data_IF_682340676589
#
_entry.id   IF_682340676589
#
_cell.length_a   1.000
_cell.length_b   1.000
_cell.length_c   1.000
_cell.angle_alpha   90.00
_cell.angle_beta   90.00
_cell.angle_gamma   90.00
#
_symmetry.space_group_name_H-M   'P 1'
#
loop_
_entity.id
_entity.type
_entity.pdbx_description
1 polymer ?
#
# COMPACT_ATOMS: atom_id res chain seq x y z
N UNK A 1 48.26 27.36 -6.59
CA UNK A 1 49.49 26.93 -7.56
C UNK A 1 49.82 27.14 -9.03
N UNK A 2 50.64 27.82 -9.58
CA UNK A 2 50.30 28.32 -10.92
C UNK A 2 51.49 27.40 -10.84
N UNK A 3 51.08 26.80 -12.09
CA UNK A 3 52.07 25.77 -12.94
C UNK A 3 53.22 26.39 -13.81
N UNK A 4 54.54 26.02 -13.76
CA UNK A 4 55.61 27.12 -14.10
C UNK A 4 55.43 27.24 -15.73
N UNK A 5 54.62 26.28 -16.32
CA UNK A 5 54.11 25.94 -17.88
C UNK A 5 54.02 27.43 -17.99
N UNK A 6 52.30 28.00 -16.95
CA UNK A 6 51.65 28.94 -17.08
C UNK A 6 52.40 30.30 -16.81
N UNK A 7 53.67 30.35 -16.52
CA UNK A 7 54.56 32.07 -16.31
C UNK A 7 55.17 32.03 -17.72
N UNK A 8 55.55 30.83 -18.29
CA UNK A 8 56.96 30.86 -19.42
C UNK A 8 55.86 31.26 -20.22
N UNK A 9 54.52 30.57 -20.51
CA UNK A 9 53.27 31.20 -21.55
C UNK A 9 53.07 32.70 -21.41
N UNK A 10 52.97 33.09 -20.56
CA UNK A 10 52.69 34.57 -20.17
C UNK A 10 53.76 35.67 -20.63
N UNK A 11 54.69 35.57 -20.54
CA UNK A 11 56.38 36.05 -20.58
C UNK A 11 56.62 35.87 -21.86
N UNK A 12 55.75 35.32 -22.95
CA UNK A 12 55.91 35.24 -24.61
C UNK A 12 55.20 35.84 -24.74
N UNK A 13 53.82 36.73 -24.20
CA UNK A 13 53.07 37.70 -24.84
C UNK A 13 53.47 38.80 -24.89
N UNK A 14 54.85 39.07 -25.97
CA UNK A 14 54.90 40.21 -26.66
C UNK A 14 53.34 40.89 -26.51
N UNK A 15 52.55 41.98 -26.10
CA UNK A 15 51.72 42.61 -26.32
C UNK A 15 51.49 43.62 -27.77
N UNK A 16 51.57 43.23 -28.78
CA UNK A 16 51.19 43.87 -30.18
C UNK A 16 49.98 44.39 -30.50
N UNK A 17 49.31 44.64 -29.75
CA UNK A 17 47.97 45.42 -29.58
C UNK A 17 48.16 47.36 -28.98
N UNK A 18 49.19 47.69 -28.93
CA UNK A 18 49.65 49.01 -29.19
C UNK A 18 49.71 49.36 -30.60
N UNK A 19 48.41 50.20 -31.17
CA UNK A 19 48.69 50.75 -32.46
C UNK A 19 49.53 52.20 -32.13
N UNK A 20 50.55 52.39 -33.38
CA UNK A 20 51.79 53.14 -32.91
C UNK A 20 50.76 54.48 -33.17
N UNK A 21 50.27 55.05 -32.40
CA UNK A 21 49.68 56.56 -32.61
C UNK A 21 50.75 57.63 -33.45
N UNK A 22 50.97 57.44 -34.69
CA UNK A 22 51.03 58.76 -35.32
C UNK A 22 49.90 59.64 -35.52
N UNK A 23 50.41 60.87 -34.90
CA UNK A 23 50.13 62.21 -35.03
C UNK A 23 48.73 62.54 -35.96
N UNK A 24 47.82 63.40 -35.76
CA UNK A 24 47.14 64.38 -36.12
C UNK A 24 45.90 63.71 -36.96
N UNK A 25 44.63 64.24 -35.92
CA UNK A 25 43.74 64.79 -36.35
C UNK A 25 42.27 64.52 -35.23
N UNK A 26 41.77 65.87 -35.19
CA UNK A 26 41.03 66.27 -34.10
C UNK A 26 39.39 65.74 -33.97
N UNK A 27 39.04 64.78 -33.94
CA UNK A 27 37.82 63.95 -33.70
C UNK A 27 38.02 62.63 -32.77
N UNK A 28 37.01 62.99 -31.44
CA UNK A 28 37.30 61.38 -30.90
C UNK A 28 36.77 60.20 -31.40
N UNK A 29 38.12 59.69 -31.64
CA UNK A 29 38.29 57.89 -31.60
C UNK A 29 36.82 57.07 -31.19
N UNK A 30 36.31 57.71 -29.99
CA UNK A 30 35.26 56.86 -29.47
C UNK A 30 33.68 56.97 -30.06
N UNK A 31 33.72 57.02 -31.09
CA UNK A 31 32.28 57.35 -32.20
C UNK A 31 32.58 56.32 -33.41
N UNK A 32 33.55 55.46 -33.44
CA UNK A 32 33.38 54.49 -34.25
C UNK A 32 34.69 53.30 -34.02
N UNK A 33 34.50 52.88 -33.14
CA UNK A 33 34.78 51.47 -32.72
C UNK A 33 34.22 50.94 -32.12
N UNK A 34 33.42 50.22 -32.96
CA UNK A 34 32.60 48.81 -32.54
C UNK A 34 33.38 47.91 -31.89
N UNK A 35 33.90 48.08 -30.81
CA UNK A 35 34.42 47.35 -29.84
C UNK A 35 34.38 45.83 -30.15
N UNK A 36 34.78 45.19 -30.66
CA UNK A 36 35.08 43.60 -31.55
C UNK A 36 35.41 43.13 -30.53
N UNK A 37 34.48 41.93 -29.90
CA UNK A 37 35.10 41.47 -28.50
C UNK A 37 36.47 40.39 -29.01
N UNK A 38 37.09 40.04 -28.09
CA UNK A 38 38.39 39.41 -28.30
C UNK A 38 38.19 38.19 -28.60
N UNK A 39 39.23 36.83 -28.87
CA UNK A 39 38.69 35.07 -28.96
C UNK A 39 38.54 35.13 -27.07
N UNK A 40 39.08 35.19 -26.58
CA UNK A 40 39.79 35.14 -25.05
C UNK A 40 38.12 35.62 -24.74
N UNK A 41 37.47 36.54 -24.73
CA UNK A 41 36.68 37.75 -24.09
C UNK A 41 34.53 36.25 -24.75
N UNK A 42 34.85 36.10 -26.02
CA UNK A 42 34.32 35.00 -26.82
C UNK A 42 33.69 33.78 -25.74
N UNK A 43 35.45 33.53 -25.87
CA UNK A 43 35.47 31.97 -25.64
C UNK A 43 35.05 31.65 -23.55
N UNK A 44 35.02 32.88 -22.56
CA UNK A 44 34.89 33.24 -21.73
C UNK A 44 33.34 33.50 -21.13
N UNK A 45 32.92 34.18 -21.86
CA UNK A 45 31.08 34.37 -22.25
C UNK A 45 30.39 32.73 -22.22
N UNK A 46 31.41 32.10 -23.82
CA UNK A 46 30.65 30.52 -23.57
C UNK A 46 31.00 29.94 -22.20
N UNK A 47 31.93 29.77 -21.70
CA UNK A 47 32.10 29.24 -20.59
C UNK A 47 31.26 29.23 -19.41
N UNK A 48 31.15 30.74 -19.18
CA UNK A 48 29.82 31.37 -18.38
C UNK A 48 28.68 30.36 -18.65
N UNK A 49 28.00 30.26 -19.79
CA UNK A 49 26.92 30.06 -20.30
C UNK A 49 26.76 28.08 -20.21
N UNK A 50 28.09 27.65 -20.89
CA UNK A 50 27.63 26.65 -20.00
C UNK A 50 27.83 25.81 -18.71
N UNK A 51 28.84 26.88 -18.11
CA UNK A 51 29.00 26.46 -16.48
C UNK A 51 27.11 26.98 -15.70
N UNK A 52 26.73 27.96 -16.45
CA UNK A 52 24.67 28.12 -16.07
C UNK A 52 24.04 27.06 -16.53
N UNK A 53 24.78 26.56 -17.62
CA UNK A 53 23.53 25.25 -18.18
C UNK A 53 23.88 23.94 -17.02
N UNK A 54 25.03 23.57 -16.76
CA UNK A 54 25.42 22.37 -15.98
C UNK A 54 24.41 22.92 -14.36
N UNK A 55 24.61 24.19 -13.74
CA UNK A 55 24.16 24.75 -12.47
C UNK A 55 22.46 24.28 -12.23
N UNK A 56 22.09 24.76 -13.25
CA UNK A 56 20.52 24.57 -13.46
C UNK A 56 19.98 22.97 -13.53
N UNK A 57 21.12 22.28 -14.25
CA UNK A 57 20.53 20.63 -14.62
C UNK A 57 20.82 20.20 -12.95
N UNK A 58 22.28 20.69 -12.45
CA UNK A 58 22.62 20.22 -11.10
C UNK A 58 21.38 20.49 -10.12
N UNK A 59 20.99 21.77 -9.96
CA UNK A 59 19.37 21.96 -9.20
C UNK A 59 18.11 21.02 -9.65
N UNK A 60 18.16 20.97 -10.96
CA UNK A 60 16.73 20.31 -11.44
C UNK A 60 16.69 18.27 -10.85
N UNK A 61 18.57 18.03 -11.08
CA UNK A 61 18.46 16.54 -10.52
C UNK A 61 18.43 16.44 -9.21
N UNK A 62 18.80 17.68 -8.54
CA UNK A 62 18.74 17.41 -6.35
C UNK A 62 17.17 17.84 -6.60
N UNK A 63 16.49 18.44 -7.40
CA UNK A 63 14.88 17.85 -7.38
C UNK A 63 14.39 17.06 -7.48
N UNK A 64 14.62 16.38 -8.46
CA UNK A 64 14.09 14.90 -8.70
C UNK A 64 14.59 14.00 -8.06
N UNK A 65 15.53 14.01 -7.43
CA UNK A 65 16.76 13.35 -6.59
C UNK A 65 15.40 13.21 -4.79
N UNK A 66 15.09 14.79 -4.47
CA UNK A 66 14.53 14.77 -3.39
C UNK A 66 13.15 14.07 -3.48
N UNK A 67 12.55 14.24 -4.92
CA UNK A 67 11.00 13.74 -4.91
C UNK A 67 10.84 12.62 -5.07
N UNK A 68 11.91 11.37 -6.16
CA UNK A 68 11.87 10.06 -5.61
C UNK A 68 12.43 9.53 -4.35
N UNK A 69 12.74 10.31 -3.55
CA UNK A 69 12.98 9.94 -2.01
C UNK A 69 11.68 10.01 -1.44
N UNK A 70 10.45 11.29 -1.31
CA UNK A 70 9.39 11.29 -1.04
C UNK A 70 8.33 10.08 -1.86
N UNK A 71 8.44 9.89 -3.05
CA UNK A 71 7.74 8.82 -3.22
C UNK A 71 8.01 7.63 -3.32
N UNK A 72 9.57 7.10 -2.66
CA UNK A 72 9.57 5.45 -2.05
C UNK A 72 9.20 5.61 -0.50
N UNK A 73 9.19 6.68 -0.05
CA UNK A 73 8.58 6.92 1.44
C UNK A 73 7.05 6.52 1.80
N UNK A 74 6.70 7.25 0.30
CA UNK A 74 4.96 7.33 0.18
C UNK A 74 4.20 5.85 -0.17
N UNK A 75 5.20 5.34 -0.92
CA UNK A 75 4.81 3.63 -1.41
C UNK A 75 5.26 2.95 -0.52
N UNK A 76 6.15 3.08 0.92
CA UNK A 76 6.63 2.49 2.17
C UNK A 76 5.55 2.65 2.89
N UNK A 77 4.91 3.20 2.83
CA UNK A 77 3.31 3.80 3.80
C UNK A 77 2.36 3.11 3.10
N UNK A 78 2.44 3.10 1.90
CA UNK A 78 1.25 2.57 1.81
C UNK A 78 0.87 1.02 1.60
N UNK A 79 2.52 0.59 1.09
CA UNK A 79 2.87 -1.26 1.64
C UNK A 79 2.47 -1.37 2.95
N UNK A 80 2.72 -0.68 4.25
CA UNK A 80 2.68 -1.10 5.16
C UNK A 80 1.26 -0.82 5.67
N UNK A 81 0.25 0.19 4.92
CA UNK A 81 -1.32 0.17 5.28
C UNK A 81 -1.69 -1.03 4.83
N UNK A 82 -1.64 -1.36 3.78
CA UNK A 82 -2.19 -2.82 2.64
C UNK A 82 -1.60 -3.79 4.03
N UNK A 83 -0.50 -3.94 4.14
CA UNK A 83 -0.25 -5.02 4.92
C UNK A 83 -1.23 -5.15 6.58
N UNK A 84 -0.82 -4.02 6.78
CA UNK A 84 -2.50 -4.34 8.52
C UNK A 84 -3.64 -4.21 7.79
N UNK A 85 -4.26 -3.72 6.58
CA UNK A 85 -5.51 -4.28 6.42
C UNK A 85 -5.55 -5.72 5.99
N UNK A 86 -4.64 -6.03 5.22
CA UNK A 86 -4.71 -7.61 4.98
C UNK A 86 -4.47 -8.20 6.03
N UNK A 87 -3.79 -8.09 7.44
CA UNK A 87 -3.63 -9.01 8.15
C UNK A 87 -4.81 -9.01 8.85
N UNK A 88 -5.91 -7.83 9.21
CA UNK A 88 -6.94 -7.66 9.71
C UNK A 88 -8.12 -8.47 8.67
N UNK A 89 -8.07 -8.36 7.91
CA UNK A 89 -9.11 -9.00 6.89
C UNK A 89 -9.11 -10.49 7.42
N UNK A 90 -7.63 -10.79 6.79
CA UNK A 90 -7.52 -12.67 7.57
C UNK A 90 -8.22 -12.83 8.87
N UNK A 91 -7.92 -11.97 10.12
CA UNK A 91 -8.64 -12.55 11.39
C UNK A 91 -9.95 -12.24 11.51
N UNK A 92 -10.45 -11.13 10.94
CA UNK A 92 -12.10 -11.88 10.34
C UNK A 92 -12.28 -12.76 9.71
N UNK A 93 -12.09 -13.23 8.85
CA UNK A 93 -12.36 -14.18 7.80
C UNK A 93 -11.93 -15.55 8.89
N UNK A 94 -11.33 -15.79 9.94
CA UNK A 94 -10.83 -16.91 10.33
C UNK A 94 -11.97 -16.71 11.29
N UNK A 95 -12.18 -15.84 12.01
CA UNK A 95 -13.34 -15.49 12.93
C UNK A 95 -14.82 -15.90 12.25
N UNK A 96 -15.15 -15.41 11.94
CA UNK A 96 -15.98 -15.96 10.23
C UNK A 96 -16.01 -17.54 10.15
N UNK A 97 -15.09 -17.94 9.58
CA UNK A 97 -15.02 -19.21 9.60
C UNK A 97 -15.37 -20.55 11.11
N UNK A 98 -14.54 -19.71 12.11
CA UNK A 98 -15.11 -20.11 13.26
C UNK A 98 -16.21 -20.16 14.25
N UNK A 99 -17.00 -19.16 13.74
CA UNK A 99 -18.42 -18.85 13.83
C UNK A 99 -19.21 -19.85 13.08
N UNK A 100 -19.43 -19.55 11.72
CA UNK A 100 -19.99 -20.46 10.86
C UNK A 100 -20.09 -22.09 11.31
N UNK A 101 -18.64 -22.92 11.81
CA UNK A 101 -18.87 -24.37 12.37
C UNK A 101 -19.19 -24.11 13.57
N UNK A 102 -19.18 -23.36 14.43
CA UNK A 102 -20.44 -23.30 15.47
C UNK A 102 -21.86 -23.26 15.37
N UNK A 103 -22.06 -22.59 14.16
CA UNK A 103 -23.33 -22.45 14.18
C UNK A 103 -24.04 -23.30 13.52
N UNK A 104 -22.90 -24.55 12.57
CA UNK A 104 -23.08 -25.63 12.24
C UNK A 104 -23.63 -26.58 13.43
N UNK A 105 -23.07 -26.69 14.34
CA UNK A 105 -22.75 -27.25 15.27
C UNK A 105 -24.06 -27.53 16.01
N UNK A 106 -24.33 -26.12 16.63
CA UNK A 106 -25.67 -25.69 17.31
C UNK A 106 -26.39 -25.77 16.38
N UNK A 107 -27.06 -25.83 15.26
CA UNK A 107 -27.88 -26.13 14.43
C UNK A 107 -28.55 -27.67 14.79
N UNK A 108 -27.16 -28.85 14.38
CA UNK A 108 -27.67 -29.59 15.05
C UNK A 108 -28.24 -30.24 15.73
N UNK A 109 -27.41 -29.59 17.24
CA UNK A 109 -27.47 -29.94 18.50
C UNK A 109 -29.31 -29.55 18.41
N UNK A 110 -29.36 -28.05 18.19
CA UNK A 110 -31.00 -27.98 18.05
C UNK A 110 -32.03 -28.90 17.74
N UNK A 111 -31.69 -29.41 16.11
CA UNK A 111 -32.65 -30.10 15.44
C UNK A 111 -32.62 -31.27 16.49
N UNK A 112 -31.38 -32.21 17.31
CA UNK A 112 -31.40 -32.91 17.49
C UNK A 112 -32.22 -33.05 19.04
N UNK A 113 -32.40 -31.99 19.87
CA UNK A 113 -32.79 -31.77 20.99
C UNK A 113 -34.70 -31.58 20.71
N UNK A 114 -35.24 -31.17 19.75
CA UNK A 114 -36.33 -31.10 19.22
C UNK A 114 -36.84 -32.62 19.25
N UNK A 115 -36.10 -33.35 18.15
CA UNK A 115 -36.01 -34.42 18.06
C UNK A 115 -36.56 -35.69 18.85
N UNK A 116 -35.89 -35.15 20.46
CA UNK A 116 -35.67 -35.98 21.52
C UNK A 116 -37.17 -35.83 22.38
N UNK A 117 -37.14 -34.54 22.02
CA UNK A 117 -38.92 -34.19 22.40
C UNK A 117 -39.69 -34.66 21.57
N UNK A 118 -39.82 -34.91 20.69
CA UNK A 118 -40.30 -35.45 20.19
C UNK A 118 -41.18 -36.89 20.52
N UNK A 119 -39.90 -37.60 20.65
CA UNK A 119 -39.99 -39.23 20.86
C UNK A 119 -40.10 -39.46 21.84
N UNK A 120 -40.17 -38.26 22.71
CA UNK A 120 -40.41 -38.61 24.32
C UNK A 120 -41.79 -38.59 24.36
N UNK A 121 -42.51 -37.62 23.72
CA UNK A 121 -43.75 -37.21 23.87
C UNK A 121 -44.76 -38.60 23.35
N UNK A 122 -44.37 -38.90 22.04
CA UNK A 122 -44.79 -40.22 21.92
C UNK A 122 -44.45 -41.05 22.44
N UNK A 123 -43.47 -41.80 22.91
CA UNK A 123 -43.22 -42.96 24.42
C UNK A 123 -44.11 -42.49 25.14
N UNK A 124 -44.28 -41.23 26.35
CA UNK A 124 -45.47 -41.23 27.14
C UNK A 124 -46.71 -41.67 26.72
N UNK A 125 -47.18 -41.49 25.40
CA UNK A 125 -48.06 -41.64 24.94
C UNK A 125 -48.41 -42.73 24.72
N UNK A 126 -47.55 -43.70 24.20
CA UNK A 126 -47.67 -45.17 23.95
C UNK A 126 -47.64 -45.97 25.21
N UNK A 127 -47.12 -45.40 26.36
CA UNK A 127 -47.05 -46.08 27.94
C UNK A 127 -48.07 -45.94 28.34
N UNK A 128 -49.10 -44.94 28.37
CA UNK A 128 -50.19 -44.42 28.68
C UNK A 128 -51.50 -45.63 28.38
N UNK A 129 -51.07 -45.60 27.33
CA UNK A 129 -51.97 -46.54 25.54
C UNK A 129 -51.95 -48.27 26.65
N UNK A 130 -50.26 -48.74 26.49
CA UNK A 130 -50.12 -49.64 27.12
C UNK A 130 -50.76 -49.54 28.68
N UNK A 131 -50.86 -49.22 29.82
CA UNK A 131 -51.90 -49.34 30.82
C UNK A 131 -52.88 -49.41 30.43
N UNK A 132 -53.57 -48.52 30.04
CA UNK A 132 -55.16 -48.73 29.71
C UNK A 132 -55.50 -49.93 29.45
N UNK A 133 -54.68 -50.79 28.16
CA UNK A 133 -54.06 -52.43 27.68
C UNK A 133 -54.64 -53.18 28.48
N UNK A 134 -53.65 -53.24 29.88
CA UNK A 134 -53.75 -53.97 30.54
C UNK A 134 -54.45 -53.64 31.89
N UNK A 135 -55.44 -52.54 31.64
CA UNK A 135 -56.54 -52.59 32.72
C UNK A 135 -57.41 -53.03 31.89
N UNK A 136 -58.20 -52.94 30.86
CA UNK A 136 -58.61 -53.38 30.55
C UNK A 136 -59.06 -54.95 30.13
N UNK A 137 -57.73 -55.22 29.83
CA UNK A 137 -57.46 -57.10 29.53
C UNK A 137 -57.42 -57.42 31.23
N UNK A 138 -57.47 -57.43 32.58
CA UNK A 138 -57.56 -57.50 33.66
C UNK A 138 -58.98 -57.68 33.97
N UNK A 139 -59.74 -56.63 33.48
CA UNK A 139 -61.27 -56.07 34.01
C UNK A 139 -62.19 -57.50 33.09
N UNK A 140 -61.29 -58.00 32.01
CA UNK A 140 -62.08 -58.80 31.29
C UNK A 140 -62.20 -60.32 31.57
N UNK A 141 -60.84 -60.55 32.08
CA UNK A 141 -60.39 -62.04 32.76
C UNK A 141 -61.39 -62.16 34.05
N UNK A 142 -61.56 -60.86 34.65
CA UNK A 142 -62.62 -61.30 36.58
C UNK A 142 -64.02 -60.85 35.59
N UNK A 143 -64.45 -60.35 34.76
CA UNK A 143 -65.55 -60.39 34.42
C UNK A 143 -66.20 -61.88 33.74
N UNK A 144 -65.21 -62.57 32.91
CA UNK A 144 -65.22 -63.67 32.03
C UNK A 144 -64.98 -65.16 33.28
N UNK A 145 -64.31 -64.63 34.46
CA UNK A 145 -64.31 -65.66 35.36
C UNK A 145 -65.78 -65.54 36.05
N UNK A 146 -66.70 -64.37 36.80
CA UNK A 146 -67.76 -64.63 36.97
C UNK A 146 -68.74 -65.09 36.44
N UNK A 147 -68.86 -65.16 35.04
CA UNK A 147 -69.67 -65.45 33.81
C UNK A 147 -69.97 -66.95 34.26
N UNK A 148 -68.41 -67.47 34.48
CA UNK A 148 -68.49 -69.31 34.57
C UNK A 148 -68.76 -69.83 35.89
N UNK A 149 -68.60 -68.97 37.15
CA UNK A 149 -69.41 -69.27 38.52
C UNK A 149 -70.93 -69.46 38.23
N UNK A 150 -71.27 -68.07 37.27
CA UNK A 150 -73.11 -68.45 37.60
C UNK A 150 -73.55 -68.84 36.80
N UNK A 151 -73.34 -70.32 35.89
CA UNK A 151 -73.87 -71.12 34.90
C UNK A 151 -73.74 -72.62 35.73
#
# INVERSE_FOLDING_TARGET
MITPEYIEWLGRRINDNIPGLSQEDSQPIEKHLQVVPSELEIIMQDFERINSKFEKKIEQMEEEKMNLRLDIDVQKLETKKLRKMKNKAKEDLDSLKTDYKKNQVRNRDYIMEEAVVQIRGVADHLQTLAVQADTLSVKYELESDRGQELA
#
